data_IF_954745994531
#
_entry.id   IF_954745994531
#
_cell.length_a   1.000
_cell.length_b   1.000
_cell.length_c   1.000
_cell.angle_alpha   90.00
_cell.angle_beta   90.00
_cell.angle_gamma   90.00
#
_symmetry.space_group_name_H-M   'P 1'
#
loop_
_entity.id
_entity.type
_entity.pdbx_description
1 polymer ?
#
# COMPACT_ATOMS: atom_id res chain seq x y z
N UNK A 1 25.05 -13.67 9.20
CA UNK A 1 23.65 -13.92 9.01
C UNK A 1 22.67 -13.41 9.94
N UNK A 2 22.52 -12.64 9.16
CA UNK A 2 21.52 -11.54 10.10
C UNK A 2 19.94 -11.91 10.02
N UNK A 3 19.21 -12.55 10.42
CA UNK A 3 18.19 -13.19 10.48
C UNK A 3 16.77 -12.54 10.07
N UNK A 4 16.43 -13.04 8.93
CA UNK A 4 15.30 -12.71 7.88
C UNK A 4 13.91 -12.04 8.46
N UNK A 5 13.73 -12.55 10.24
CA UNK A 5 12.82 -12.48 11.21
C UNK A 5 12.28 -11.50 11.60
N UNK A 6 12.78 -10.14 11.69
CA UNK A 6 12.70 -8.91 11.67
C UNK A 6 11.69 -8.56 10.89
N UNK A 7 11.23 -8.86 9.72
CA UNK A 7 10.74 -8.05 8.98
C UNK A 7 8.96 -8.22 8.92
N UNK A 8 8.76 -9.30 9.75
CA UNK A 8 7.11 -9.50 10.22
C UNK A 8 6.56 -9.07 11.43
N UNK A 9 7.43 -8.33 11.91
CA UNK A 9 7.18 -7.50 12.98
C UNK A 9 7.00 -5.98 13.33
N UNK A 10 7.34 -5.29 11.92
CA UNK A 10 7.06 -3.94 11.87
C UNK A 10 5.79 -3.90 11.89
N UNK A 11 5.71 -2.22 12.79
CA UNK A 11 3.61 -2.46 12.99
C UNK A 11 2.99 -2.39 11.36
N UNK A 12 3.59 -1.37 10.11
CA UNK A 12 2.36 -1.70 9.23
C UNK A 12 1.73 -3.56 8.71
N UNK A 13 2.80 -4.30 9.01
CA UNK A 13 2.05 -5.61 8.84
C UNK A 13 1.62 -6.91 9.42
N UNK A 14 1.16 -5.85 10.60
CA UNK A 14 0.69 -6.41 11.93
C UNK A 14 -0.62 -7.19 11.48
N UNK A 15 -1.06 -8.63 12.12
CA UNK A 15 -2.45 -8.88 11.66
C UNK A 15 -3.59 -8.27 12.00
N UNK A 16 -4.69 -8.50 11.07
CA UNK A 16 -5.88 -7.78 10.91
C UNK A 16 -6.46 -7.92 12.47
N UNK A 17 -7.90 -7.32 12.95
CA UNK A 17 -8.20 -7.40 14.29
C UNK A 17 -8.99 -8.74 13.45
N UNK A 18 -9.18 -9.75 15.06
CA UNK A 18 -9.73 -10.81 14.70
C UNK A 18 -11.42 -10.84 14.49
N UNK A 19 -11.56 -11.21 13.72
CA UNK A 19 -13.28 -10.78 13.23
C UNK A 19 -13.38 -10.25 12.51
N UNK A 20 -12.78 -9.09 12.00
CA UNK A 20 -12.99 -7.79 11.14
C UNK A 20 -13.46 -8.20 9.89
N UNK A 21 -14.44 -7.62 9.88
CA UNK A 21 -14.82 -7.50 8.02
C UNK A 21 -14.31 -7.42 7.26
N UNK A 22 -14.43 -8.34 6.11
CA UNK A 22 -13.26 -7.80 4.74
C UNK A 22 -14.58 -7.31 3.84
N UNK A 23 -14.08 -6.39 3.54
CA UNK A 23 -14.68 -5.55 2.46
C UNK A 23 -13.46 -5.71 0.91
N UNK A 24 -14.30 -5.71 -0.12
CA UNK A 24 -13.44 -5.43 -1.36
C UNK A 24 -13.50 -3.69 -1.74
N UNK A 25 -12.65 -3.38 -2.35
CA UNK A 25 -12.47 -2.19 -1.97
C UNK A 25 -11.48 -1.85 -3.77
N UNK A 26 -12.06 -1.28 -4.40
CA UNK A 26 -11.65 -1.10 -5.64
C UNK A 26 -10.99 0.26 -5.98
N UNK A 27 -10.12 0.70 -7.08
CA UNK A 27 -9.16 1.26 -7.54
C UNK A 27 -8.26 1.57 -8.09
N UNK A 28 -7.58 2.58 -8.74
CA UNK A 28 -6.50 2.52 -10.15
C UNK A 28 -5.94 4.04 -10.04
N UNK A 29 -4.75 3.83 -11.25
CA UNK A 29 -4.39 4.98 -11.22
C UNK A 29 -5.13 6.49 -12.01
N UNK A 30 -5.16 7.76 -11.64
CA UNK A 30 -5.66 8.52 -11.82
C UNK A 30 -6.23 8.32 -13.37
N UNK A 31 -5.78 8.41 -14.69
CA UNK A 31 -6.25 7.84 -15.83
C UNK A 31 -6.86 6.63 -16.22
N UNK A 32 -6.80 5.81 -15.20
CA UNK A 32 -7.64 4.36 -15.30
C UNK A 32 -6.90 3.37 -16.21
N UNK A 33 -5.65 3.56 -16.90
CA UNK A 33 -4.70 2.57 -17.23
C UNK A 33 -4.37 1.23 -16.39
N UNK A 34 -4.54 1.52 -14.90
CA UNK A 34 -4.13 0.63 -14.30
C UNK A 34 -5.65 0.28 -13.09
N UNK A 35 -6.16 -0.97 -12.94
CA UNK A 35 -7.35 -0.83 -12.22
C UNK A 35 -7.27 -2.32 -11.27
N UNK A 36 -7.82 -2.02 -9.90
CA UNK A 36 -7.34 -2.95 -9.07
C UNK A 36 -8.97 -3.44 -8.43
N UNK A 37 -9.00 -4.81 -7.28
CA UNK A 37 -9.86 -4.94 -6.24
C UNK A 37 -8.73 -5.47 -5.15
N UNK A 38 -8.84 -4.85 -4.00
CA UNK A 38 -8.14 -5.00 -2.82
C UNK A 38 -9.21 -5.44 -2.16
N UNK A 39 -9.14 -7.14 -1.07
CA UNK A 39 -9.78 -7.34 0.38
C UNK A 39 -8.75 -6.51 1.22
N UNK A 40 -9.37 -6.13 2.35
CA UNK A 40 -9.26 -5.62 3.56
C UNK A 40 -9.84 -5.08 3.95
N UNK A 41 -9.99 -5.23 5.49
CA UNK A 41 -10.70 -4.21 6.25
C UNK A 41 -11.79 -3.29 6.13
N UNK A 42 -12.67 -2.79 6.76
CA UNK A 42 -13.06 -1.62 6.56
C UNK A 42 -12.50 -0.22 7.24
N UNK A 43 -11.84 1.02 6.54
CA UNK A 43 -10.99 2.03 6.95
C UNK A 43 -11.35 2.60 8.07
N UNK A 44 -12.11 2.00 8.52
CA UNK A 44 -12.27 2.44 10.29
C UNK A 44 -11.59 1.26 11.00
N UNK A 45 -11.79 0.22 10.92
CA UNK A 45 -11.40 -0.85 11.67
C UNK A 45 -9.81 -0.97 11.52
N UNK A 46 -9.51 -0.78 10.22
CA UNK A 46 -7.91 -0.55 9.77
C UNK A 46 -7.74 0.87 8.96
N UNK A 47 -7.46 1.69 9.68
CA UNK A 47 -6.83 2.88 9.08
C UNK A 47 -5.51 2.71 8.19
N UNK A 48 -5.63 3.47 6.79
CA UNK A 48 -4.43 3.90 6.48
C UNK A 48 -3.36 4.26 6.94
N UNK A 49 -1.96 3.70 6.78
CA UNK A 49 -0.55 3.84 7.70
C UNK A 49 -0.16 5.53 6.84
N UNK A 50 -0.13 6.27 7.63
CA UNK A 50 1.00 7.40 7.27
C UNK A 50 2.44 7.39 7.68
N UNK A 51 2.85 6.77 6.90
CA UNK A 51 4.46 6.99 7.11
C UNK A 51 5.21 8.18 6.81
N UNK A 52 6.10 8.71 7.96
CA UNK A 52 7.08 9.85 7.40
C UNK A 52 8.12 9.67 7.26
N UNK A 53 8.33 8.64 6.43
CA UNK A 53 9.69 8.35 5.95
C UNK A 53 9.74 9.60 4.38
N UNK A 54 11.54 9.62 3.93
CA UNK A 54 11.57 10.59 3.08
C UNK A 54 10.68 10.72 1.54
N UNK A 55 10.76 9.26 1.44
CA UNK A 55 9.99 8.72 -0.17
C UNK A 55 8.52 9.19 0.08
N UNK A 56 7.42 8.47 1.28
CA UNK A 56 6.14 8.41 1.64
C UNK A 56 5.84 9.74 1.61
N UNK A 57 6.53 10.67 2.54
CA UNK A 57 6.60 12.26 3.17
C UNK A 57 6.70 12.34 1.73
N UNK A 58 7.45 12.32 0.77
CA UNK A 58 7.55 13.32 -0.96
C UNK A 58 6.43 13.23 -1.96
N UNK A 59 5.60 12.12 -1.85
CA UNK A 59 4.71 11.22 -2.90
C UNK A 59 3.77 11.42 -1.80
N UNK A 60 3.52 11.97 -0.78
CA UNK A 60 1.92 12.13 -0.14
C UNK A 60 1.34 10.32 0.23
N UNK A 61 1.79 9.12 0.08
CA UNK A 61 1.34 8.21 -0.03
C UNK A 61 0.75 7.74 1.58
N UNK A 62 -0.32 7.09 1.50
CA UNK A 62 -1.18 6.85 2.62
C UNK A 62 -1.43 4.87 2.15
N UNK A 63 -1.01 4.41 3.21
CA UNK A 63 -0.76 2.79 2.89
C UNK A 63 -2.01 1.72 3.64
N UNK A 64 -2.78 1.49 2.73
CA UNK A 64 -3.74 0.04 3.01
C UNK A 64 -2.56 -1.55 2.88
N UNK A 65 -2.04 -2.30 4.13
CA UNK A 65 -1.53 -3.44 4.00
C UNK A 65 -2.33 -4.71 4.10
N UNK A 66 -1.70 -5.94 3.01
CA UNK A 66 -2.04 -6.88 3.30
C UNK A 66 -1.40 -7.82 2.50
N UNK A 67 -1.94 -9.81 2.25
CA UNK A 67 -1.05 -10.25 1.48
C UNK A 67 -0.67 -10.38 0.26
N UNK A 68 -0.50 -10.10 -0.72
CA UNK A 68 -0.45 -10.55 -1.91
C UNK A 68 -1.80 -11.26 -3.11
N UNK A 69 -1.77 -12.26 -2.15
CA UNK A 69 -2.95 -12.99 -2.36
C UNK A 69 -4.59 -12.37 -2.32
N UNK A 70 -4.55 -11.02 -2.00
CA UNK A 70 -6.02 -10.11 -1.55
C UNK A 70 -6.12 -9.31 -2.40
N UNK A 71 -4.68 -9.08 -3.49
CA UNK A 71 -5.16 -7.96 -4.44
C UNK A 71 -5.07 -8.60 -6.33
N UNK A 72 -5.80 -8.05 -6.84
CA UNK A 72 -5.75 -8.68 -8.17
C UNK A 72 -5.86 -7.18 -8.99
N UNK A 73 -5.57 -7.30 -10.05
CA UNK A 73 -4.98 -6.39 -10.75
C UNK A 73 -5.84 -6.93 -12.20
N UNK A 74 -7.26 -5.94 -12.29
CA UNK A 74 -8.36 -5.91 -13.02
C UNK A 74 -8.07 -5.31 -14.41
N UNK A 75 -7.39 -3.99 -14.24
CA UNK A 75 -7.08 -3.62 -15.95
C UNK A 75 -5.33 -3.48 -15.71
N UNK A 76 -5.00 -3.53 -17.04
CA UNK A 76 -3.31 -3.26 -17.12
C UNK A 76 -2.23 -4.46 -16.53
N UNK A 77 -0.76 -4.54 -17.27
CA UNK A 77 -0.32 -5.65 -16.21
C UNK A 77 0.80 -5.32 -15.69
N UNK A 78 1.66 -5.90 -14.94
CA UNK A 78 2.36 -5.77 -14.01
C UNK A 78 4.05 -5.43 -14.41
N UNK A 79 4.02 -5.65 -16.11
CA UNK A 79 5.39 -5.32 -16.78
C UNK A 79 5.20 -3.54 -17.51
N UNK A 80 3.86 -3.31 -17.67
CA UNK A 80 3.33 -1.66 -17.82
C UNK A 80 3.63 -0.55 -16.40
N UNK A 81 3.96 -1.32 -15.18
CA UNK A 81 3.72 -0.25 -14.22
C UNK A 81 5.84 0.23 -14.22
N UNK A 82 5.77 1.56 -14.08
CA UNK A 82 7.25 2.44 -13.81
C UNK A 82 7.09 1.61 -12.83
N UNK A 83 8.40 1.07 -11.90
CA UNK A 83 8.96 0.80 -10.57
C UNK A 83 10.22 1.49 -10.04
N UNK A 84 9.94 1.79 -8.90
CA UNK A 84 11.17 2.22 -7.93
C UNK A 84 11.52 1.42 -6.78
N UNK A 85 12.93 1.32 -6.78
CA UNK A 85 13.75 0.47 -5.40
C UNK A 85 14.76 1.16 -4.84
N UNK A 86 14.52 1.56 -3.76
CA UNK A 86 15.44 2.15 -2.84
C UNK A 86 16.11 1.78 -1.84
N UNK A 87 16.96 1.70 -1.15
CA UNK A 87 17.72 1.36 0.44
C UNK A 87 17.85 -0.43 -0.26
N UNK A 88 17.33 -1.05 1.29
CA UNK A 88 17.72 -2.53 0.97
C UNK A 88 16.90 -3.49 -0.23
N UNK A 89 16.24 -2.47 -1.03
CA UNK A 89 15.49 -2.98 -1.86
C UNK A 89 14.68 -4.40 -1.98
N UNK A 90 13.85 -4.00 -1.03
CA UNK A 90 12.78 -5.33 -0.45
C UNK A 90 11.50 -4.94 -0.71
N UNK A 91 10.96 -4.11 -1.58
CA UNK A 91 10.02 -3.60 -2.23
C UNK A 91 10.00 -2.54 -3.07
N UNK A 92 9.12 -3.25 -4.16
CA UNK A 92 9.13 -1.96 -5.60
C UNK A 92 7.80 -1.84 -5.71
N UNK A 93 7.99 0.01 -5.59
CA UNK A 93 6.91 1.07 -5.34
C UNK A 93 6.56 1.11 -7.13
N UNK A 94 5.77 1.05 -7.18
CA UNK A 94 4.63 0.96 -8.85
C UNK A 94 3.96 1.95 -9.28
N UNK A 95 4.51 2.67 -10.20
CA UNK A 95 3.78 3.97 -10.43
C UNK A 95 3.11 4.10 -11.49
N UNK A 96 2.15 4.40 -12.30
CA UNK A 96 1.47 4.61 -13.60
C UNK A 96 2.43 5.49 -14.54
N UNK A 97 3.44 4.89 -15.56
CA UNK A 97 4.25 5.62 -16.12
C UNK A 97 3.25 6.86 -17.27
N UNK A 98 2.10 6.88 -17.18
CA UNK A 98 1.09 7.73 -17.71
C UNK A 98 0.55 8.96 -17.03
N UNK A 99 0.44 9.01 -15.68
CA UNK A 99 -0.25 10.20 -14.45
C UNK A 99 0.54 10.16 -13.61
N UNK A 100 1.67 8.92 -13.28
CA UNK A 100 2.16 9.36 -12.06
C UNK A 100 1.76 8.85 -10.92
N UNK A 101 0.54 8.68 -10.91
CA UNK A 101 -0.14 8.32 -9.52
C UNK A 101 0.70 6.76 -9.13
N UNK A 102 1.61 7.12 -7.66
CA UNK A 102 1.84 5.93 -7.12
C UNK A 102 0.38 4.59 -6.80
N UNK A 103 0.56 3.57 -7.10
CA UNK A 103 -0.69 3.36 -7.53
C UNK A 103 -0.45 1.92 -5.54
N UNK A 104 0.75 1.10 -5.88
CA UNK A 104 0.94 0.31 -4.67
C UNK A 104 2.93 0.17 -4.67
N UNK A 105 3.01 -0.56 -3.86
CA UNK A 105 4.04 -0.98 -3.52
C UNK A 105 3.94 -3.18 -3.56
N UNK A 106 5.14 -3.65 -3.66
CA UNK A 106 5.04 -5.37 -3.59
C UNK A 106 6.46 -5.99 -3.21
N UNK A 107 6.23 -6.64 -2.28
CA UNK A 107 7.76 -7.25 -2.01
C UNK A 107 7.32 -8.02 -0.42
N UNK A 108 8.45 -9.19 -0.49
CA UNK A 108 8.03 -10.06 1.16
C UNK A 108 6.66 -10.97 1.08
N UNK A 109 5.71 -10.86 -0.13
CA UNK A 109 4.80 -11.77 0.04
C UNK A 109 3.44 -10.64 0.27
N UNK A 110 3.87 -9.23 0.78
CA UNK A 110 2.82 -8.09 0.85
C UNK A 110 3.12 -7.48 -0.11
N UNK A 111 1.78 -6.79 -0.03
CA UNK A 111 1.47 -5.81 -0.91
C UNK A 111 1.07 -4.10 0.17
N UNK A 112 1.07 -3.11 -0.11
CA UNK A 112 0.81 -1.72 0.31
C UNK A 112 0.07 -0.89 -0.91
N UNK A 113 -0.75 -0.62 -0.76
CA UNK A 113 -1.89 0.19 -1.56
C UNK A 113 -2.28 1.27 -1.12
N UNK A 114 -1.43 2.45 -2.52
CA UNK A 114 -2.22 3.77 -1.86
C UNK A 114 -3.42 4.06 -1.76
N UNK A 115 -3.91 4.58 -0.54
CA UNK A 115 -5.37 4.31 -0.09
C UNK A 115 -5.83 5.61 -0.87
N UNK A 116 -4.91 6.98 -1.16
CA UNK A 116 -5.40 7.81 -1.87
C UNK A 116 -6.21 7.64 -3.66
N UNK A 117 -5.90 6.13 -3.80
CA UNK A 117 -6.34 5.49 -5.06
C UNK A 117 -7.62 4.81 -5.57
N UNK A 118 -7.92 4.59 -4.04
CA UNK A 118 -9.17 4.00 -3.92
C UNK A 118 -10.21 5.25 -4.71
N UNK A 119 -11.44 4.63 -5.34
CA UNK A 119 -12.23 4.92 -5.72
C UNK A 119 -13.22 6.19 -5.22
N UNK A 120 -13.52 5.46 -3.70
CA UNK A 120 -14.50 5.94 -2.94
C UNK A 120 -13.28 7.02 -1.28
N UNK A 121 -12.18 7.21 -1.73
CA UNK A 121 -10.99 7.16 -1.03
C UNK A 121 -11.53 9.31 -0.03
N UNK A 122 -12.25 9.61 0.83
CA UNK A 122 -13.09 10.62 1.17
C UNK A 122 -11.87 11.18 2.61
N UNK A 123 -10.34 11.72 1.72
CA UNK A 123 -9.02 12.16 2.61
C UNK A 123 -9.69 13.11 4.08
N UNK A 124 -10.81 13.83 4.22
CA UNK A 124 -11.23 14.74 5.38
C UNK A 124 -12.30 13.85 6.07
N UNK A 125 -12.48 12.23 5.52
CA UNK A 125 -13.50 11.36 6.91
C UNK A 125 -12.43 10.05 7.25
N UNK A 126 -11.31 10.09 6.69
CA UNK A 126 -10.46 9.61 7.16
C UNK A 126 -8.89 9.37 8.23
N UNK A 127 -9.15 8.73 9.15
CA UNK A 127 -8.62 8.88 10.19
C UNK A 127 -6.88 7.97 9.90
N UNK A 128 -5.99 8.01 10.01
CA UNK A 128 -4.39 7.78 9.27
C UNK A 128 -3.92 7.06 11.16
N UNK A 129 -2.76 6.35 10.38
CA UNK A 129 -2.23 5.83 11.48
C UNK A 129 -0.78 6.11 11.66
N UNK A 130 -0.16 7.01 12.19
CA UNK A 130 0.88 7.26 11.81
C UNK A 130 2.30 6.27 12.36
N UNK A 131 2.64 5.84 11.21
CA UNK A 131 4.47 4.83 11.12
C UNK A 131 5.65 6.01 11.24
N UNK A 132 6.40 5.94 12.49
CA UNK A 132 7.73 6.34 12.35
C UNK A 132 8.96 5.80 11.66
N UNK A 133 8.76 5.82 10.02
CA UNK A 133 9.49 5.26 9.09
C UNK A 133 10.78 5.75 9.24
N UNK A 134 11.13 7.40 9.33
CA UNK A 134 12.10 8.16 9.72
C UNK A 134 13.15 7.04 10.44
N UNK A 135 12.86 6.31 11.65
CA UNK A 135 13.88 6.38 12.48
C UNK A 135 13.88 4.34 12.50
N UNK A 136 12.46 4.00 11.70
CA UNK A 136 12.59 2.45 11.83
C UNK A 136 12.87 1.90 10.13
N UNK A 137 13.47 2.60 9.20
CA UNK A 137 13.21 2.37 7.71
C UNK A 137 15.06 2.68 7.03
#
# INVERSE_FOLDING_TARGET
MQTVYDAVETPPFQAWPEGAEILKHVGGCHCGKFRFEFEHPSLEVRPPVDCNCSLCTKRGELHLYGDESRFTLTKGSWDEFSAYEWGKKRVKKLFCPICGCSVLWKGMGKVGINARTLDNFESSKIDTRLFDGKKRL
#
